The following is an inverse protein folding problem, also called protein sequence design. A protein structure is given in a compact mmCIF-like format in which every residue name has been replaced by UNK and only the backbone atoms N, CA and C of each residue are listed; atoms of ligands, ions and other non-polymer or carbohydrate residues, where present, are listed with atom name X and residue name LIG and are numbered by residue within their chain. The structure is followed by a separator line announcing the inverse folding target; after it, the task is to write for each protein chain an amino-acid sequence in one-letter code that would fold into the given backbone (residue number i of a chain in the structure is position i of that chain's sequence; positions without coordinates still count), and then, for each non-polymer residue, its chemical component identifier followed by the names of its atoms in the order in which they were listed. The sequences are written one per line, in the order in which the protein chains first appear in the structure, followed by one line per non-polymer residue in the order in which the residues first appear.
data_IF_060744724573
#
_entry.id   IF_060744724573
#
_cell.length_a   1.000
_cell.length_b   1.000
_cell.length_c   1.000
_cell.angle_alpha   90.00
_cell.angle_beta   90.00
_cell.angle_gamma   90.00
#
_symmetry.space_group_name_H-M   'P 1'
#
loop_
_entity.id
_entity.type
_entity.pdbx_description
1 polymer ?
#
# COMPACT_ATOMS: atom_id res chain seq x y z
N UNK A 1 -4.40 13.78 13.35
CA UNK A 1 -4.18 14.07 12.16
C UNK A 1 -4.22 12.69 11.57
N UNK A 2 -4.72 12.75 10.09
CA UNK A 2 -5.13 11.21 9.89
C UNK A 2 -3.85 10.38 9.78
N UNK A 3 -4.20 8.96 10.02
CA UNK A 3 -2.71 7.81 10.28
C UNK A 3 -2.64 6.68 8.84
N UNK A 4 -1.67 6.66 8.20
CA UNK A 4 -1.58 5.44 7.24
C UNK A 4 -0.42 4.89 7.69
N UNK A 5 -1.02 3.06 8.12
CA UNK A 5 -0.04 2.08 7.93
C UNK A 5 0.18 1.57 6.66
N UNK A 6 1.56 1.42 6.13
CA UNK A 6 1.88 0.77 5.14
C UNK A 6 2.71 -0.86 5.41
N UNK A 7 1.84 -1.80 4.85
CA UNK A 7 2.55 -3.00 5.42
C UNK A 7 3.36 -3.78 4.27
N UNK A 8 4.50 -4.31 3.67
CA UNK A 8 5.01 -4.94 2.96
C UNK A 8 5.92 -5.60 3.13
N UNK A 9 5.86 -6.88 2.09
CA UNK A 9 6.54 -8.45 2.51
C UNK A 9 8.23 -7.88 2.04
N UNK A 10 9.24 -8.27 3.10
CA UNK A 10 10.69 -7.82 3.02
C UNK A 10 11.00 -6.63 2.91
N UNK A 11 12.06 -6.77 2.85
CA UNK A 11 13.44 -5.07 3.08
C UNK A 11 13.21 -4.45 1.65
N UNK A 12 13.56 -3.47 1.58
CA UNK A 12 13.52 -2.27 -0.05
C UNK A 12 14.89 -2.74 0.09
N UNK A 13 15.26 -3.29 -1.44
CA UNK A 13 16.81 -3.99 -1.53
C UNK A 13 18.02 -2.76 -2.26
N UNK A 14 17.32 -1.52 -3.23
CA UNK A 14 17.58 -1.30 -4.01
C UNK A 14 18.24 0.59 -3.17
N UNK A 15 19.25 0.95 -3.41
CA UNK A 15 19.80 2.33 -2.37
C UNK A 15 18.64 3.06 -3.08
N UNK A 16 18.57 3.45 -4.44
CA UNK A 16 17.72 3.70 -5.19
C UNK A 16 16.36 4.46 -4.37
N UNK A 17 15.47 3.28 -4.05
CA UNK A 17 14.23 2.99 -3.76
C UNK A 17 14.25 3.16 -2.24
N UNK A 18 14.85 2.82 -1.82
CA UNK A 18 15.40 3.26 0.15
C UNK A 18 15.19 5.15 0.06
N UNK A 19 16.26 5.62 -0.52
CA UNK A 19 16.10 6.93 -0.89
C UNK A 19 14.83 7.82 -1.50
N UNK A 20 13.84 7.49 -2.14
CA UNK A 20 13.25 7.66 -2.58
C UNK A 20 11.50 7.77 -2.07
N UNK A 21 11.46 6.62 -1.16
CA UNK A 21 10.75 6.10 0.32
C UNK A 21 10.92 7.17 1.13
N UNK A 22 12.15 7.66 1.76
CA UNK A 22 12.10 8.50 2.59
C UNK A 22 12.58 10.00 1.76
N UNK A 23 12.63 9.77 0.99
CA UNK A 23 12.03 12.09 0.33
C UNK A 23 10.76 11.53 0.10
N UNK A 24 9.85 10.89 -0.17
CA UNK A 24 8.18 10.38 0.32
C UNK A 24 7.92 10.76 1.46
N UNK A 25 8.17 9.80 2.41
CA UNK A 25 7.89 10.10 4.10
C UNK A 25 7.86 11.22 4.28
N UNK A 26 9.13 12.22 4.03
CA UNK A 26 9.37 13.73 4.37
C UNK A 26 8.31 14.17 4.01
N UNK A 27 8.09 14.43 2.95
CA UNK A 27 6.98 15.38 1.71
C UNK A 27 5.39 15.04 2.70
N UNK A 28 5.25 13.71 3.13
CA UNK A 28 4.01 13.31 3.49
C UNK A 28 4.00 13.92 5.37
N UNK A 29 5.13 14.10 5.51
CA UNK A 29 4.72 14.52 7.33
C UNK A 29 3.79 15.80 7.45
N UNK A 30 3.73 17.04 6.38
CA UNK A 30 2.43 17.75 6.83
C UNK A 30 1.35 17.31 6.79
N UNK A 31 1.37 16.64 5.93
CA UNK A 31 -0.26 15.81 6.08
C UNK A 31 -0.95 14.39 6.83
N UNK A 32 -0.04 13.76 7.08
CA UNK A 32 -0.37 12.37 8.03
C UNK A 32 0.56 11.83 8.54
N UNK A 33 0.23 11.09 9.49
CA UNK A 33 1.28 10.16 10.06
C UNK A 33 1.52 8.88 9.47
N UNK A 34 2.58 9.11 8.64
CA UNK A 34 2.57 7.43 7.90
C UNK A 34 4.39 6.60 9.03
N UNK A 35 3.41 5.08 9.02
CA UNK A 35 4.48 4.06 9.65
C UNK A 35 4.39 3.08 8.82
N UNK A 36 5.86 2.81 8.26
CA UNK A 36 6.02 1.51 7.16
C UNK A 36 6.34 0.12 8.42
N UNK A 37 6.10 -0.98 7.97
CA UNK A 37 5.90 -1.99 8.64
C UNK A 37 6.29 -3.08 7.43
N UNK A 38 7.52 -4.04 7.92
CA UNK A 38 7.73 -4.83 7.19
C UNK A 38 7.28 -5.96 7.81
N UNK A 39 6.97 -7.34 6.88
CA UNK A 39 6.58 -8.50 6.98
C UNK A 39 7.65 -9.19 6.45
N UNK A 40 8.52 -10.17 7.44
CA UNK A 40 9.52 -10.61 6.99
C UNK A 40 9.06 -11.63 5.71
N UNK A 41 9.74 -11.82 4.12
CA UNK A 41 9.96 -12.67 3.51
C UNK A 41 9.90 -13.58 4.23
N UNK A 42 9.03 -14.97 2.98
CA UNK A 42 9.24 -16.56 3.19
C UNK A 42 10.91 -16.65 2.93
N UNK A 43 11.06 -17.80 3.97
CA UNK A 43 12.68 -18.25 3.69
C UNK A 43 12.19 -19.59 2.62
N UNK A 44 11.31 -19.63 1.84
CA UNK A 44 11.17 -20.87 0.84
C UNK A 44 11.10 -20.06 -0.14
N UNK A 45 11.86 -19.12 -0.57
CA UNK A 45 11.62 -18.61 -1.40
C UNK A 45 11.55 -18.83 -3.11
N UNK A 46 11.61 -20.25 -3.24
CA UNK A 46 12.15 -20.40 -4.91
C UNK A 46 10.66 -20.42 -5.53
N UNK A 47 11.15 -19.90 -6.11
CA UNK A 47 9.82 -19.86 -7.80
C UNK A 47 8.46 -19.64 -7.31
N UNK A 48 7.67 -19.15 -6.31
CA UNK A 48 6.75 -18.87 -6.41
C UNK A 48 6.05 -19.50 -6.12
N UNK A 49 6.51 -20.30 -4.31
CA UNK A 49 5.76 -21.58 -4.16
C UNK A 49 4.51 -21.32 -3.77
N UNK A 50 3.48 -21.93 -3.84
CA UNK A 50 2.07 -21.28 -2.86
C UNK A 50 2.32 -21.40 -1.22
N UNK A 51 3.23 -22.04 -0.78
CA UNK A 51 3.04 -22.08 0.63
C UNK A 51 4.10 -21.46 1.15
N UNK A 52 4.98 -20.25 0.20
CA UNK A 52 5.56 -19.29 0.09
C UNK A 52 4.62 -17.92 0.89
N UNK A 53 3.88 -17.91 -0.58
CA UNK A 53 2.84 -16.66 -0.62
C UNK A 53 1.68 -17.17 0.45
N UNK A 54 1.25 -17.98 0.74
CA UNK A 54 0.30 -18.44 1.43
C UNK A 54 1.20 -17.84 3.30
N UNK A 55 2.14 -18.14 3.71
CA UNK A 55 3.00 -17.58 4.70
C UNK A 55 2.88 -16.28 4.95
N UNK A 56 3.24 -15.47 3.80
CA UNK A 56 3.34 -14.19 3.93
C UNK A 56 2.28 -13.12 3.59
N UNK A 57 1.05 -14.39 2.83
CA UNK A 57 -0.13 -13.36 3.21
C UNK A 57 -0.78 -13.89 4.84
N UNK A 58 -0.37 -14.97 5.33
CA UNK A 58 -0.78 -15.03 6.78
C UNK A 58 -0.31 -13.98 7.64
N UNK A 59 0.95 -13.94 7.87
CA UNK A 59 1.81 -13.09 8.64
C UNK A 59 1.35 -11.34 8.03
N UNK A 60 0.79 -11.01 7.03
CA UNK A 60 0.33 -9.87 6.67
C UNK A 60 -1.19 -9.42 7.55
N UNK A 61 -2.09 -10.44 7.56
CA UNK A 61 -3.49 -10.30 8.14
C UNK A 61 -2.88 -10.60 9.79
N UNK A 62 -2.17 -10.80 10.30
CA UNK A 62 -1.37 -10.74 11.33
C UNK A 62 -1.38 -9.37 11.68
N UNK A 63 -0.65 -8.96 10.77
CA UNK A 63 -0.09 -7.71 10.90
C UNK A 63 -0.97 -6.17 10.94
N UNK A 64 -2.12 -6.93 10.10
CA UNK A 64 -3.31 -5.98 10.00
C UNK A 64 -4.39 -5.82 11.05
N UNK A 65 -4.66 -4.88 11.79
CA UNK A 65 -5.13 -4.30 12.96
C UNK A 65 -6.79 -4.60 12.70
N UNK A 66 -7.21 -4.02 11.41
CA UNK A 66 -8.60 -3.74 11.27
C UNK A 66 -8.73 -4.31 9.51
N UNK A 67 -9.74 -5.41 9.93
CA UNK A 67 -9.45 -5.99 8.03
C UNK A 67 -10.35 -4.83 6.78
N UNK A 68 -11.30 -4.29 7.67
CA UNK A 68 -12.32 -3.32 7.28
C UNK A 68 -11.64 -1.89 7.03
N UNK A 69 -10.61 -1.33 7.20
CA UNK A 69 -9.84 -0.33 7.23
C UNK A 69 -8.44 -0.68 6.11
N UNK A 70 -8.55 -2.05 5.98
CA UNK A 70 -7.28 -2.36 5.18
C UNK A 70 -7.73 -3.10 3.73
N UNK A 71 -6.25 -1.96 3.05
CA UNK A 71 -6.30 -1.87 1.99
C UNK A 71 -5.60 -2.85 1.19
N UNK A 72 -5.59 -3.70 0.19
CA UNK A 72 -4.59 -4.25 -0.94
C UNK A 72 -4.09 -3.95 -1.78
N UNK A 73 -2.93 -3.54 -2.53
CA UNK A 73 -2.65 -3.40 -3.68
C UNK A 73 -2.30 -4.53 -4.29
N UNK A 74 -3.45 -4.32 -5.05
CA UNK A 74 -3.61 -6.15 -5.91
C UNK A 74 -3.93 -5.61 -7.15
N UNK A 75 -2.99 -6.28 -8.43
CA UNK A 75 -3.39 -6.20 -9.93
C UNK A 75 -4.94 -6.50 -10.00
N UNK A 76 -5.72 -7.72 -9.15
CA UNK A 76 -7.48 -7.90 -9.23
C UNK A 76 -7.77 -6.70 -8.70
N UNK A 77 -7.62 -5.79 -8.26
CA UNK A 77 -8.29 -4.63 -7.86
C UNK A 77 -8.74 -3.65 -8.69
N UNK A 78 -9.95 -2.69 -8.27
CA UNK A 78 -10.13 -1.86 -9.22
C UNK A 78 -8.74 -0.91 -9.33
N UNK A 79 -9.28 -0.37 -10.63
CA UNK A 79 -8.41 0.60 -11.01
C UNK A 79 -8.49 2.15 -10.40
N UNK A 80 -8.20 3.15 -9.84
CA UNK A 80 -8.47 4.61 -9.61
C UNK A 80 -7.23 5.52 -10.46
N UNK A 81 -8.02 6.60 -10.81
CA UNK A 81 -7.39 7.61 -11.36
C UNK A 81 -6.92 8.33 -9.86
N UNK A 82 -5.72 9.19 -10.03
CA UNK A 82 -5.13 9.93 -9.05
C UNK A 82 -6.43 10.76 -8.19
N UNK A 83 -7.26 11.27 -9.31
CA UNK A 83 -8.41 12.19 -8.70
C UNK A 83 -9.48 11.05 -7.50
N UNK A 84 -9.72 10.05 -8.53
CA UNK A 84 -10.43 9.03 -8.06
C UNK A 84 -9.81 8.39 -6.35
N UNK A 85 -8.90 8.32 -6.61
CA UNK A 85 -7.91 7.95 -5.00
C UNK A 85 -7.43 8.87 -4.03
N UNK A 86 -7.65 10.54 -4.75
CA UNK A 86 -7.69 11.66 -3.66
C UNK A 86 -9.27 11.54 -2.87
N UNK A 87 -10.33 11.47 -3.78
CA UNK A 87 -11.81 11.41 -3.37
C UNK A 87 -12.06 10.33 -2.40
N UNK A 88 -11.28 8.82 -2.78
CA UNK A 88 -11.64 7.83 -1.92
C UNK A 88 -10.82 7.69 -0.20
N UNK A 89 -9.94 8.57 -0.30
CA UNK A 89 -9.08 8.95 0.84
C UNK A 89 -10.16 10.20 1.44
N UNK A 90 -10.33 11.16 1.04
CA UNK A 90 -10.88 12.48 1.80
C UNK A 90 -12.15 11.83 2.14
N UNK A 91 -13.71 11.07 1.62
CA UNK A 91 -14.55 9.80 2.00
C UNK A 91 -14.14 9.52 3.06
N UNK A 92 -12.89 8.91 2.83
CA UNK A 92 -12.64 7.74 4.54
C UNK A 92 -12.55 8.66 5.52
N UNK A 93 -11.97 9.98 5.95
CA UNK A 93 -11.26 11.07 6.26
C UNK A 93 -13.06 12.01 7.05
N UNK A 94 -13.70 12.17 6.07
CA UNK A 94 -15.09 12.79 6.31
C UNK A 94 -15.78 11.81 6.89
N UNK A 95 -15.86 10.53 6.75
CA UNK A 95 -16.50 9.28 7.41
C UNK A 95 -16.63 9.18 8.55
N UNK A 96 -14.94 9.91 9.40
CA UNK A 96 -14.86 9.56 10.71
C UNK A 96 -13.58 8.65 10.76
N UNK A 97 -12.96 8.22 9.92
CA UNK A 97 -12.20 6.91 9.86
C UNK A 97 -11.15 7.87 10.21
N UNK A 98 -10.17 7.78 11.33
CA UNK A 98 -8.97 8.25 11.61
C UNK A 98 -7.29 7.34 11.47
N UNK A 99 -7.54 6.21 10.73
CA UNK A 99 -6.74 5.63 9.83
C UNK A 99 -7.35 4.43 9.25
N UNK A 100 -5.91 3.94 7.99
CA UNK A 100 -5.94 3.00 7.49
C UNK A 100 -4.75 2.45 7.01
N UNK A 101 -4.86 1.02 6.45
CA UNK A 101 -3.48 -0.10 6.61
C UNK A 101 -3.67 0.27 5.18
N UNK A 102 -2.43 0.27 4.38
CA UNK A 102 -2.13 -0.41 2.66
C UNK A 102 -1.24 -1.49 2.72
N UNK A 103 -1.53 -2.77 2.23
CA UNK A 103 -0.46 -3.33 1.98
C UNK A 103 -0.35 -3.91 0.74
N UNK A 104 1.14 -4.03 0.55
CA UNK A 104 1.79 -4.31 -0.70
C UNK A 104 2.32 -5.81 -0.53
N UNK A 105 1.98 -6.58 -1.19
CA UNK A 105 2.47 -7.93 -1.29
C UNK A 105 3.66 -8.24 -2.10
N UNK A 106 4.54 -9.20 -1.76
CA UNK A 106 5.76 -9.88 -1.70
C UNK A 106 5.58 -10.13 -4.05
N UNK A 107 6.92 -10.41 -4.38
CA UNK A 107 7.00 -10.98 -5.50
C UNK A 107 5.85 -11.90 -6.54
N UNK A 108 4.84 -12.40 -5.93
CA UNK A 108 3.88 -13.36 -6.17
C UNK A 108 2.43 -12.97 -5.90
N UNK A 109 2.10 -11.43 -5.04
CA UNK A 109 1.06 -11.07 -4.47
C UNK A 109 0.71 -11.78 -3.31
N UNK A 110 -0.89 -12.39 -3.27
CA UNK A 110 -1.17 -12.49 -2.17
C UNK A 110 -1.73 -13.98 -2.88
N UNK A 111 -1.85 -14.81 -1.36
CA UNK A 111 -2.63 -16.18 -1.80
C UNK A 111 -4.20 -15.47 -1.55
N UNK A 112 -4.87 -15.32 -2.43
CA UNK A 112 -6.85 -14.94 -2.79
C UNK A 112 -7.40 -15.70 -1.64
N UNK A 113 -7.32 -16.98 -1.32
CA UNK A 113 -8.59 -17.74 -0.72
C UNK A 113 -8.27 -17.26 0.38
N UNK A 114 -6.80 -16.91 1.38
CA UNK A 114 -6.81 -16.45 2.52
C UNK A 114 -7.25 -14.75 2.69
N UNK A 115 -7.66 -14.30 1.66
CA UNK A 115 -8.60 -12.56 1.78
C UNK A 115 -9.79 -12.97 1.68
N UNK A 116 -10.39 -11.90 2.99
CA UNK A 116 -11.37 -12.29 3.52
C UNK A 116 -12.38 -11.86 1.41
N UNK A 117 -13.79 -12.65 1.48
CA UNK A 117 -14.40 -11.53 0.21
C UNK A 117 -14.69 -10.53 0.07
N UNK A 118 -14.76 -9.70 1.48
CA UNK A 118 -15.24 -8.38 1.64
C UNK A 118 -13.82 -7.53 1.73
N UNK A 119 -12.58 -8.23 1.19
CA UNK A 119 -11.66 -7.39 1.55
C UNK A 119 -11.70 -6.37 0.03
N UNK A 120 -10.93 -5.06 0.32
CA UNK A 120 -10.84 -4.17 -0.70
C UNK A 120 -9.68 -3.84 -1.42
N UNK A 121 -9.93 -4.23 -2.56
CA UNK A 121 -8.24 -4.13 -3.43
C UNK A 121 -8.42 -2.90 -4.30
N UNK A 122 -7.04 -2.11 -4.31
CA UNK A 122 -7.04 -1.25 -5.49
C UNK A 122 -5.64 -1.19 -6.14
N UNK A 123 -6.12 -1.54 -7.72
CA UNK A 123 -5.14 -1.48 -8.65
C UNK A 123 -4.33 -0.38 -8.78
N UNK A 124 -2.85 -0.02 -8.98
CA UNK A 124 -1.89 1.24 -9.60
C UNK A 124 -1.96 1.42 -11.15
N UNK A 125 -1.67 0.19 -11.36
CA UNK A 125 -1.54 0.32 -12.67
C UNK A 125 -2.14 -0.81 -13.44
N UNK A 126 -2.74 -0.73 -14.83
CA UNK A 126 -3.00 -2.24 -15.64
C UNK A 126 -2.18 -2.38 -16.15
N UNK A 127 -0.52 -1.77 -15.75
CA UNK A 127 0.63 -2.80 -16.27
C UNK A 127 1.20 -3.30 -14.85
N UNK A 128 1.94 -4.35 -15.13
CA UNK A 128 2.37 -5.22 -14.07
C UNK A 128 3.72 -4.23 -13.36
N UNK A 129 3.80 -3.95 -12.17
CA UNK A 129 4.85 -3.11 -11.67
C UNK A 129 5.38 -4.13 -10.64
N UNK A 130 6.81 -4.09 -10.52
CA UNK A 130 7.57 -4.56 -9.74
C UNK A 130 6.97 -4.37 -8.37
N UNK A 131 6.91 -5.35 -7.31
CA UNK A 131 6.79 -4.80 -5.92
C UNK A 131 7.77 -4.56 -5.37
N UNK A 132 8.97 -4.23 -5.51
CA UNK A 132 9.42 -3.13 -5.15
C UNK A 132 9.89 -1.73 -5.40
N UNK A 133 8.92 -1.42 -6.78
CA UNK A 133 8.91 -0.30 -7.00
C UNK A 133 7.36 -0.09 -6.89
N UNK A 134 6.44 -0.49 -6.83
CA UNK A 134 5.36 -0.28 -6.31
C UNK A 134 5.31 0.41 -5.06
N UNK A 135 6.44 0.26 -4.10
CA UNK A 135 6.77 1.15 -2.78
C UNK A 135 6.51 2.27 -2.89
N UNK A 136 7.64 3.06 -4.15
CA UNK A 136 7.91 4.51 -4.15
C UNK A 136 6.70 5.01 -4.95
N UNK A 137 5.91 4.39 -6.24
CA UNK A 137 4.74 4.57 -6.66
C UNK A 137 3.44 5.49 -6.03
N UNK A 138 3.39 4.38 -5.14
CA UNK A 138 2.38 4.53 -3.73
C UNK A 138 2.50 5.32 -3.08
N UNK A 139 3.91 5.72 -2.47
CA UNK A 139 3.98 7.33 -1.25
C UNK A 139 4.12 8.18 -2.42
N UNK A 140 4.41 7.90 -3.95
CA UNK A 140 4.27 9.06 -5.04
C UNK A 140 2.31 9.26 -4.99
N UNK A 141 1.29 8.50 -5.18
CA UNK A 141 0.38 8.50 -5.39
C UNK A 141 -0.17 9.07 -3.85
N UNK A 142 -0.21 8.56 -2.99
CA UNK A 142 -0.28 9.30 -1.97
C UNK A 142 0.14 10.67 -1.43
N UNK A 143 1.05 11.29 -1.67
CA UNK A 143 1.70 12.30 -1.52
C UNK A 143 0.87 13.12 -2.75
N UNK A 144 0.52 13.05 -3.91
CA UNK A 144 -0.37 13.26 -4.81
C UNK A 144 -1.35 13.58 -4.31
N UNK A 145 -2.38 12.46 -3.40
CA UNK A 145 -3.35 12.55 -3.42
C UNK A 145 -3.98 13.87 -2.05
N UNK A 146 -2.92 13.79 -1.18
CA UNK A 146 -2.71 14.96 -0.61
C UNK A 146 -2.88 16.44 -0.67
N UNK A 147 -2.27 16.55 -1.59
CA UNK A 147 -2.07 17.80 -2.51
C UNK A 147 -3.49 18.67 -3.18
N UNK A 148 -3.87 16.84 -4.07
CA UNK A 148 -5.51 17.59 -4.49
C UNK A 148 -6.26 18.07 -3.47
N UNK A 149 -6.31 16.92 -2.34
CA UNK A 149 -7.17 17.25 -1.08
C UNK A 149 -6.82 18.76 -0.49
N UNK A 150 -5.89 19.56 -0.54
CA UNK A 150 -6.09 20.42 -0.21
C UNK A 150 -5.83 22.01 -1.38
N UNK A 151 -5.67 21.51 -2.37
CA UNK A 151 -5.87 22.58 -3.84
C UNK A 151 -4.44 22.51 -3.89
N UNK A 152 -3.61 22.44 -3.87
CA UNK A 152 -2.19 23.02 -4.10
C UNK A 152 -1.86 22.36 -5.31
N UNK A 153 -1.29 23.08 -6.23
CA UNK A 153 -0.76 22.79 -7.60
C UNK A 153 0.43 22.02 -7.91
N UNK A 154 0.14 20.77 -7.37
CA UNK A 154 1.13 19.83 -7.41
C UNK A 154 0.82 18.71 -8.99
N UNK A 155 -0.58 18.59 -8.59
CA UNK A 155 -0.90 17.57 -9.95
C UNK A 155 -1.25 18.17 -10.68
N UNK A 156 -1.67 17.70 -12.19
CA UNK A 156 -1.49 18.53 -13.48
C UNK A 156 -2.42 17.42 -14.50
#
# INVERSE_FOLDING_TARGET
MFRIKLLWVGKTKETFLQEGIQHYQKKLRPYLRLSIDEVPASQHRKSGNKDSIREETQKILQKANSLEQTIFLDEKGKGLSSEEFASFLEQQMNSGISSMTFVIGGAYGFQQDLLPGSAKKIRLSEMTLNHQMVRILFLEQLYRAFTIIRGESYHH
#
